data_IF_833226938807
#
_entry.id   IF_833226938807
#
_cell.length_a   1.000
_cell.length_b   1.000
_cell.length_c   1.000
_cell.angle_alpha   90.00
_cell.angle_beta   90.00
_cell.angle_gamma   90.00
#
_symmetry.space_group_name_H-M   'P 1'
#
loop_
_entity.id
_entity.type
_entity.pdbx_description
1 polymer ?
#
# COMPACT_ATOMS: atom_id res chain seq x y z
N UNK A 1 5.46 5.59 17.89
CA UNK A 1 5.41 6.04 16.36
C UNK A 1 6.01 7.25 16.03
N UNK A 2 6.48 6.94 14.79
CA UNK A 2 7.07 8.40 13.89
C UNK A 2 5.65 9.01 13.30
N UNK A 3 5.68 10.37 13.04
CA UNK A 3 4.63 11.35 12.88
C UNK A 3 5.30 12.43 11.41
N UNK A 4 4.54 12.61 11.06
CA UNK A 4 4.65 13.53 10.02
C UNK A 4 5.44 15.27 10.73
N UNK A 5 5.24 15.19 11.53
CA UNK A 5 6.09 16.17 12.03
C UNK A 5 7.22 15.89 12.53
N UNK A 6 7.79 14.79 13.15
CA UNK A 6 9.11 13.80 13.02
C UNK A 6 9.92 14.11 12.00
N UNK A 7 9.06 13.82 10.79
CA UNK A 7 9.47 13.30 9.64
C UNK A 7 9.72 14.72 8.59
N UNK A 8 8.86 15.81 9.03
CA UNK A 8 9.19 17.35 8.54
C UNK A 8 10.27 18.26 8.99
N UNK A 9 10.98 17.53 10.56
CA UNK A 9 11.97 18.43 10.96
C UNK A 9 13.37 17.85 10.31
N UNK A 10 13.65 16.76 9.48
CA UNK A 10 14.64 16.45 8.21
C UNK A 10 13.90 16.61 7.27
N UNK A 11 13.60 17.59 6.80
CA UNK A 11 13.03 18.20 5.43
C UNK A 11 13.61 19.52 5.34
N UNK A 12 13.88 19.51 4.23
CA UNK A 12 14.46 21.61 3.99
C UNK A 12 13.72 22.56 4.35
N UNK A 13 12.00 22.34 4.34
CA UNK A 13 11.23 23.32 4.86
C UNK A 13 11.39 24.97 4.43
N UNK A 14 11.75 24.59 3.20
CA UNK A 14 11.61 25.58 2.03
C UNK A 14 10.21 26.30 1.59
N UNK A 15 9.65 24.97 1.63
CA UNK A 15 8.19 24.66 0.53
C UNK A 15 8.39 25.02 -1.07
N UNK A 16 9.40 25.11 -1.69
CA UNK A 16 9.98 25.33 -2.49
C UNK A 16 9.14 24.56 -3.95
N UNK A 17 7.98 23.18 -3.51
CA UNK A 17 7.54 23.19 -4.54
C UNK A 17 8.11 22.17 -5.82
N UNK A 18 9.13 21.80 -5.45
CA UNK A 18 9.81 21.28 -6.96
C UNK A 18 9.74 19.53 -7.25
N UNK A 19 9.51 19.12 -5.62
CA UNK A 19 8.74 18.04 -5.64
C UNK A 19 7.00 17.81 -5.71
N UNK A 20 6.78 18.91 -6.32
CA UNK A 20 5.08 19.37 -6.87
C UNK A 20 4.27 19.38 -5.20
N UNK A 21 4.97 19.71 -4.06
CA UNK A 21 4.01 19.68 -2.72
C UNK A 21 4.75 20.52 -1.78
N UNK A 22 4.06 20.66 -1.07
CA UNK A 22 4.92 21.40 0.04
C UNK A 22 5.92 20.74 0.96
N UNK A 23 6.46 20.41 1.93
CA UNK A 23 7.39 19.79 2.84
C UNK A 23 6.19 19.08 3.73
N UNK A 24 4.85 19.90 4.38
CA UNK A 24 4.55 18.70 5.00
C UNK A 24 3.25 18.37 4.42
N UNK A 25 3.29 17.99 3.49
CA UNK A 25 2.50 16.90 2.21
C UNK A 25 3.47 16.17 2.17
N UNK A 26 4.53 16.31 1.83
CA UNK A 26 5.43 15.68 1.63
C UNK A 26 6.11 14.48 2.76
N UNK A 27 6.22 15.31 3.65
CA UNK A 27 6.21 14.62 5.18
C UNK A 27 5.66 13.16 5.10
N UNK A 28 3.89 13.68 5.10
CA UNK A 28 2.72 12.89 4.69
C UNK A 28 2.87 11.30 4.10
N UNK A 29 3.22 11.91 2.72
CA UNK A 29 3.60 11.10 1.65
C UNK A 29 4.62 10.03 2.10
N UNK A 30 5.75 10.26 2.80
CA UNK A 30 6.93 9.81 2.99
C UNK A 30 6.13 8.69 4.19
N UNK A 31 5.49 9.04 5.00
CA UNK A 31 4.79 8.27 6.28
C UNK A 31 3.97 7.19 5.79
N UNK A 32 3.46 7.81 5.13
CA UNK A 32 2.54 6.86 4.44
C UNK A 32 2.82 5.60 3.02
N UNK A 33 4.38 5.90 3.01
CA UNK A 33 5.03 4.92 1.82
C UNK A 33 4.96 5.30 0.58
N UNK A 34 3.89 6.91 -0.02
CA UNK A 34 3.76 6.75 -1.32
C UNK A 34 5.04 7.36 -2.17
N UNK A 35 6.01 8.05 -1.12
CA UNK A 35 7.38 8.43 -1.92
C UNK A 35 8.30 8.53 -1.04
N UNK A 36 9.47 8.51 -1.84
CA UNK A 36 10.47 8.28 -0.69
C UNK A 36 11.68 9.20 -0.82
N UNK A 37 12.39 9.43 0.13
CA UNK A 37 12.99 10.60 0.52
C UNK A 37 13.87 11.11 -0.94
N UNK A 38 14.32 10.58 -1.65
CA UNK A 38 14.93 10.86 -2.87
C UNK A 38 14.35 11.68 -3.47
N UNK A 39 13.26 11.68 -3.56
CA UNK A 39 12.14 12.14 -4.64
C UNK A 39 12.03 13.92 -4.05
N UNK A 40 12.97 14.33 -2.91
CA UNK A 40 12.62 16.02 -2.99
C UNK A 40 14.11 16.33 -3.55
N UNK A 41 13.94 17.11 -4.48
CA UNK A 41 15.32 17.50 -5.38
C UNK A 41 16.48 18.17 -4.62
N UNK A 42 15.57 19.09 -3.48
CA UNK A 42 16.80 19.83 -2.74
C UNK A 42 17.52 18.60 -1.57
N UNK A 43 16.85 17.49 -1.39
CA UNK A 43 17.75 17.02 -0.40
C UNK A 43 18.82 16.25 -0.46
N UNK A 44 19.25 16.64 -2.39
CA UNK A 44 20.29 16.09 -3.07
C UNK A 44 21.55 17.27 -2.76
N UNK A 45 21.15 18.11 -2.52
CA UNK A 45 21.84 19.11 -2.11
C UNK A 45 23.04 18.96 -1.29
N UNK A 46 24.30 19.82 -0.80
CA UNK A 46 25.48 19.62 -0.20
C UNK A 46 25.25 20.14 1.17
N UNK A 47 24.06 20.99 1.18
CA UNK A 47 23.70 21.70 2.66
C UNK A 47 22.59 20.38 3.61
N UNK A 48 22.20 19.50 2.65
CA UNK A 48 21.26 18.44 3.52
C UNK A 48 22.19 16.85 3.24
N UNK A 49 23.22 16.96 3.06
CA UNK A 49 23.70 15.66 3.08
C UNK A 49 23.87 14.67 4.67
N UNK A 50 23.43 13.78 4.12
CA UNK A 50 22.93 12.93 5.46
C UNK A 50 21.51 12.62 5.46
N UNK A 51 20.58 13.61 5.41
CA UNK A 51 19.06 13.61 5.31
C UNK A 51 18.56 12.98 4.69
N UNK A 52 18.74 12.17 3.47
CA UNK A 52 17.94 10.69 3.24
C UNK A 52 18.45 9.82 4.07
N UNK A 53 19.24 9.35 4.25
CA UNK A 53 19.87 8.77 5.60
C UNK A 53 18.97 8.94 6.70
N UNK A 54 19.16 9.82 7.57
CA UNK A 54 18.32 10.01 8.33
C UNK A 54 16.68 10.06 8.47
N UNK A 55 16.07 10.33 7.61
CA UNK A 55 14.99 9.77 7.00
C UNK A 55 14.74 8.75 6.66
N UNK A 56 15.47 7.16 6.00
CA UNK A 56 15.85 6.57 5.66
C UNK A 56 15.37 5.59 7.28
N UNK A 57 16.41 5.64 8.27
CA UNK A 57 16.57 5.37 9.81
C UNK A 57 15.19 5.91 10.62
N UNK A 58 14.81 6.74 10.34
CA UNK A 58 13.60 7.12 10.97
C UNK A 58 12.51 6.63 10.46
N UNK A 59 12.01 6.62 9.22
CA UNK A 59 10.90 5.83 8.34
C UNK A 59 11.18 3.72 8.75
N UNK A 60 12.61 3.51 8.70
CA UNK A 60 13.14 2.25 9.23
C UNK A 60 12.59 1.44 8.06
N UNK A 61 12.52 -0.37 7.72
CA UNK A 61 11.81 -0.90 6.67
C UNK A 61 10.79 -0.84 6.33
N UNK A 62 10.24 -0.52 5.29
CA UNK A 62 9.03 -0.80 4.60
C UNK A 62 8.08 -1.91 5.66
N UNK A 63 7.33 -1.37 6.15
CA UNK A 63 5.64 -3.17 6.40
C UNK A 63 6.00 -3.50 5.71
N UNK A 64 5.36 -4.98 5.50
CA UNK A 64 5.76 -6.38 4.98
C UNK A 64 4.14 -5.79 5.13
N UNK A 65 3.77 -5.52 3.84
CA UNK A 65 2.07 -5.56 2.85
C UNK A 65 1.50 -6.43 4.07
N UNK A 66 0.25 -5.97 4.82
CA UNK A 66 -0.72 -6.87 5.84
C UNK A 66 -0.88 -7.95 4.79
N UNK A 67 -0.78 -9.57 5.54
CA UNK A 67 -0.87 -10.65 4.74
C UNK A 67 -2.26 -10.39 4.27
N UNK A 68 -2.69 -10.69 2.88
CA UNK A 68 -3.68 -10.97 2.30
C UNK A 68 -4.51 -12.32 2.69
N UNK A 69 -5.53 -12.33 2.70
CA UNK A 69 -6.57 -13.30 3.03
C UNK A 69 -5.61 -14.75 2.90
N UNK A 70 -5.45 -15.30 3.64
CA UNK A 70 -4.83 -16.81 3.82
C UNK A 70 -5.57 -18.19 3.86
N UNK A 71 -5.77 -19.16 2.94
CA UNK A 71 -6.79 -20.62 2.68
C UNK A 71 -5.44 -21.05 3.03
N UNK A 72 -5.74 -22.34 4.17
CA UNK A 72 -5.51 -23.41 4.51
C UNK A 72 -5.98 -24.33 3.92
N UNK A 73 -4.72 -24.51 2.08
CA UNK A 73 -5.37 -25.70 1.65
C UNK A 73 -5.77 -27.11 1.76
N UNK A 74 -5.29 -27.52 2.99
CA UNK A 74 -5.56 -28.66 3.84
C UNK A 74 -6.78 -28.79 4.17
N UNK A 75 -7.21 -27.34 5.05
CA UNK A 75 -8.82 -27.49 5.09
C UNK A 75 -9.93 -27.27 4.60
N UNK A 76 -9.40 -26.58 3.58
CA UNK A 76 -10.40 -26.15 2.78
C UNK A 76 -11.10 -27.29 1.86
N UNK A 77 -12.16 -27.37 1.82
CA UNK A 77 -13.08 -28.33 1.26
C UNK A 77 -13.55 -27.73 -0.08
N UNK A 78 -13.34 -26.73 -0.98
CA UNK A 78 -13.23 -26.15 -2.33
C UNK A 78 -15.09 -25.54 -3.09
N UNK A 79 -15.52 -25.40 -1.35
CA UNK A 79 -17.34 -24.91 -1.48
C UNK A 79 -16.98 -23.56 -2.19
N UNK A 80 -15.84 -23.03 -2.29
CA UNK A 80 -15.70 -21.95 -3.24
C UNK A 80 -16.74 -20.47 -2.37
N UNK A 81 -17.12 -20.63 -1.11
CA UNK A 81 -18.00 -19.52 -0.35
C UNK A 81 -16.78 -18.10 -0.43
N UNK A 82 -15.57 -18.44 -0.12
CA UNK A 82 -14.55 -17.20 -0.50
C UNK A 82 -14.15 -16.12 -1.68
N UNK A 83 -14.74 -17.00 -2.50
CA UNK A 83 -14.80 -16.47 -4.05
C UNK A 83 -16.06 -15.90 -4.46
N UNK A 84 -17.18 -16.69 -3.81
CA UNK A 84 -18.40 -16.29 -3.96
C UNK A 84 -18.79 -14.72 -3.27
N UNK A 85 -18.20 -14.62 -2.33
CA UNK A 85 -18.52 -13.56 -0.60
C UNK A 85 -17.63 -12.68 -0.52
N UNK A 86 -16.53 -12.48 -1.51
CA UNK A 86 -15.55 -11.59 -1.88
C UNK A 86 -16.10 -10.11 -2.07
N UNK A 87 -16.03 -9.38 -0.61
CA UNK A 87 -16.65 -8.31 -0.84
C UNK A 87 -16.17 -7.42 -1.68
N UNK A 88 -15.21 -7.32 -2.36
CA UNK A 88 -14.51 -6.48 -3.61
C UNK A 88 -15.28 -7.04 -5.04
N UNK A 89 -15.37 -8.19 -4.92
CA UNK A 89 -16.50 -9.02 -5.89
C UNK A 89 -17.61 -8.42 -5.98
N UNK A 90 -18.58 -8.00 -4.74
CA UNK A 90 -19.82 -7.56 -4.56
C UNK A 90 -19.85 -6.78 -4.55
N UNK A 91 -19.21 -5.54 -4.27
CA UNK A 91 -19.05 -4.37 -4.18
C UNK A 91 -18.98 -4.03 -6.14
N UNK A 92 -18.46 -4.37 -6.80
CA UNK A 92 -18.11 -4.00 -8.14
C UNK A 92 -18.65 -5.36 -9.18
N UNK A 93 -19.38 -6.02 -9.11
CA UNK A 93 -20.10 -7.06 -10.04
C UNK A 93 -21.53 -7.33 -9.77
N UNK A 94 -22.41 -6.60 -11.02
CA UNK A 94 -23.99 -7.27 -10.42
C UNK A 94 -24.46 -8.53 -10.25
N UNK A 95 -23.48 -9.38 -10.82
CA UNK A 95 -24.19 -11.04 -11.01
C UNK A 95 -23.75 -11.58 -9.44
N UNK A 96 -22.19 -10.56 -9.04
CA UNK A 96 -22.42 -11.77 -7.95
C UNK A 96 -23.24 -11.02 -6.48
N UNK A 97 -23.53 -9.48 -6.89
CA UNK A 97 -24.50 -9.46 -5.64
C UNK A 97 -26.03 -10.34 -5.79
N UNK A 98 -26.03 -11.08 -7.62
CA UNK A 98 -27.22 -11.25 -7.10
C UNK A 98 -27.30 -12.75 -7.29
N UNK A 99 -25.94 -13.61 -6.57
CA UNK A 99 -25.65 -14.81 -6.08
C UNK A 99 -24.91 -16.01 -6.97
N UNK A 100 -24.83 -14.93 -7.87
CA UNK A 100 -23.86 -15.86 -9.45
C UNK A 100 -22.61 -16.42 -9.38
N UNK A 101 -22.18 -15.87 -8.79
CA UNK A 101 -20.53 -15.37 -8.27
C UNK A 101 -19.47 -14.86 -9.38
N UNK A 102 -18.39 -15.14 -9.32
CA UNK A 102 -17.93 -14.48 -10.49
C UNK A 102 -17.75 -14.61 -11.37
N UNK A 103 -17.92 -14.30 -13.01
CA UNK A 103 -17.59 -14.50 -14.78
C UNK A 103 -16.52 -15.45 -14.71
N UNK A 104 -15.98 -16.05 -15.73
CA UNK A 104 -15.24 -16.49 -16.30
C UNK A 104 -13.73 -15.44 -16.47
N UNK A 105 -14.22 -14.39 -16.64
CA UNK A 105 -13.16 -13.74 -17.13
C UNK A 105 -12.75 -12.38 -16.00
N UNK A 106 -14.00 -12.42 -14.83
CA UNK A 106 -13.79 -11.58 -13.78
C UNK A 106 -11.87 -11.77 -13.12
N UNK A 107 -11.45 -10.74 -12.81
CA UNK A 107 -10.08 -10.68 -11.83
C UNK A 107 -10.74 -10.62 -10.11
N UNK A 108 -10.37 -12.00 -9.97
CA UNK A 108 -10.45 -12.54 -8.57
C UNK A 108 -9.32 -12.82 -8.33
N UNK A 109 -9.27 -12.88 -6.51
CA UNK A 109 -8.13 -12.98 -6.12
C UNK A 109 -7.74 -14.58 -6.07
N UNK A 110 -8.85 -15.59 -6.12
CA UNK A 110 -8.63 -17.18 -6.10
C UNK A 110 -9.74 -17.95 -6.87
N UNK A 111 -8.91 -19.11 -7.27
CA UNK A 111 -9.93 -19.77 -8.15
C UNK A 111 -9.85 -20.77 -7.65
N UNK A 112 -11.02 -21.60 -7.33
CA UNK A 112 -11.70 -23.03 -7.31
C UNK A 112 -11.38 -23.99 -8.59
N UNK A 113 -10.30 -24.61 -7.68
CA UNK A 113 -10.07 -25.82 -9.21
C UNK A 113 -10.12 -27.00 -8.80
N UNK A 114 -10.44 -27.92 -8.83
CA UNK A 114 -11.07 -29.03 -8.51
C UNK A 114 -11.08 -29.80 -7.37
N UNK A 115 -11.65 -28.67 -6.36
CA UNK A 115 -12.31 -29.06 -4.99
C UNK A 115 -11.14 -28.13 -4.24
N UNK A 116 -10.23 -27.18 -4.97
CA UNK A 116 -9.45 -26.32 -3.68
C UNK A 116 -9.04 -25.23 -4.21
N UNK A 117 -8.52 -24.53 -3.04
CA UNK A 117 -8.45 -22.47 -3.89
C UNK A 117 -6.62 -22.98 -4.49
#
# INVERSE_FOLDING_TARGET
>A
MVTAAEIRDFLPGTDCGQCGQTCAEFAARLLSREQAPEDCPVLHEPDYAGFIEALHELLGPAAAPAPGMQVDSEKCNGCGICVAMCEYHLGNCTEARLGKGPRPRDQIVFHVVNGTV
#
